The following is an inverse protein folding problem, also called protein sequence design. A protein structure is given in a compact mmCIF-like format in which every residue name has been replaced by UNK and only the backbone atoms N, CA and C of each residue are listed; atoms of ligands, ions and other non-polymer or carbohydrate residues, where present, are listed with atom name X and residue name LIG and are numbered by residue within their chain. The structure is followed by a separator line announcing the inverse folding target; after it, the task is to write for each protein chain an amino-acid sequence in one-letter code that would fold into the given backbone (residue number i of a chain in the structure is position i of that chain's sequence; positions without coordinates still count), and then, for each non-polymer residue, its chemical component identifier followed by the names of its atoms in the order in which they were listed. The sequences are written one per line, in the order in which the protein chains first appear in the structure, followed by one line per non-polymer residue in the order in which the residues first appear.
data_IF_590510928688
#
_entry.id   IF_590510928688
#
_cell.length_a   1.000
_cell.length_b   1.000
_cell.length_c   1.000
_cell.angle_alpha   90.00
_cell.angle_beta   90.00
_cell.angle_gamma   90.00
#
_symmetry.space_group_name_H-M   'P 1'
#
loop_
_entity.id
_entity.type
_entity.pdbx_description
1 polymer ?
#
# COMPACT_ATOMS: atom_id res chain seq x y z
N UNK A 1 19.72 5.89 -28.27
CA UNK A 1 18.82 5.31 -28.75
C UNK A 1 17.17 6.04 -28.98
N UNK A 2 16.62 4.84 -30.47
CA UNK A 2 15.37 6.00 -30.76
C UNK A 2 14.15 5.57 -29.89
N UNK A 3 13.40 6.67 -30.05
CA UNK A 3 12.34 7.12 -28.94
C UNK A 3 11.00 5.58 -28.76
N UNK A 4 10.99 5.60 -30.22
CA UNK A 4 10.40 3.69 -30.24
C UNK A 4 11.06 2.47 -29.65
N UNK A 5 12.42 2.49 -30.07
CA UNK A 5 12.99 1.44 -29.48
C UNK A 5 12.93 1.57 -27.59
N UNK A 6 13.41 2.15 -27.78
CA UNK A 6 13.50 2.65 -25.96
C UNK A 6 11.77 2.67 -24.97
N UNK A 7 10.72 3.15 -25.81
CA UNK A 7 9.48 2.58 -25.05
C UNK A 7 9.58 1.28 -25.32
N UNK A 8 9.88 0.17 -26.38
CA UNK A 8 9.45 -1.15 -26.35
C UNK A 8 10.40 -1.33 -24.79
N UNK A 9 11.51 -1.22 -24.86
CA UNK A 9 12.14 -2.37 -23.74
C UNK A 9 11.75 -1.39 -22.19
N UNK A 10 11.30 -0.03 -22.52
CA UNK A 10 10.57 0.39 -21.09
C UNK A 10 9.48 -0.21 -20.71
N UNK A 11 8.16 -0.80 -21.71
CA UNK A 11 7.01 -1.76 -21.90
C UNK A 11 7.77 -3.39 -21.04
N UNK A 12 8.95 -3.80 -22.10
CA UNK A 12 9.09 -5.25 -21.61
C UNK A 12 9.74 -5.37 -19.92
N UNK A 13 10.07 -4.09 -19.76
CA UNK A 13 10.56 -3.73 -18.05
C UNK A 13 9.96 -3.78 -17.18
N UNK A 14 8.76 -3.09 -17.48
CA UNK A 14 7.65 -2.82 -16.53
C UNK A 14 6.72 -4.52 -16.63
N UNK A 15 6.35 -5.09 -17.97
CA UNK A 15 5.49 -6.19 -17.94
C UNK A 15 6.63 -7.19 -16.96
N UNK A 16 7.77 -7.38 -17.02
CA UNK A 16 9.01 -8.18 -16.37
C UNK A 16 9.00 -7.99 -14.86
N UNK A 17 8.71 -6.90 -14.25
CA UNK A 17 8.80 -6.59 -12.96
C UNK A 17 7.77 -5.93 -12.26
N UNK A 18 6.79 -6.15 -13.51
CA UNK A 18 5.05 -5.55 -12.70
C UNK A 18 4.99 -4.07 -12.50
N UNK A 19 6.08 -3.23 -12.14
CA UNK A 19 5.60 -1.69 -11.71
C UNK A 19 7.20 -1.71 -11.61
N UNK A 20 7.66 -0.12 -12.34
CA UNK A 20 9.01 -0.06 -12.46
C UNK A 20 8.86 1.74 -11.48
N UNK A 21 9.88 2.38 -11.01
CA UNK A 21 9.69 3.84 -10.55
C UNK A 21 10.47 4.87 -11.77
N UNK A 22 10.08 5.48 -11.41
CA UNK A 22 10.73 6.49 -13.45
C UNK A 22 12.59 6.86 -12.97
N UNK A 23 12.92 7.38 -11.64
CA UNK A 23 14.36 7.19 -11.59
C UNK A 23 15.17 5.88 -11.99
N UNK A 24 14.85 4.79 -11.57
CA UNK A 24 15.24 3.51 -12.31
C UNK A 24 14.89 3.18 -13.63
N UNK A 25 13.93 3.50 -14.34
CA UNK A 25 14.25 3.51 -15.53
C UNK A 25 15.14 4.94 -16.64
N UNK A 26 14.95 6.25 -15.77
CA UNK A 26 16.13 6.76 -16.09
C UNK A 26 17.03 6.60 -16.15
N UNK A 27 18.06 6.06 -15.04
CA UNK A 27 19.53 5.69 -14.90
C UNK A 27 19.42 3.99 -16.04
N UNK A 28 18.71 3.58 -15.79
CA UNK A 28 18.89 2.51 -16.90
C UNK A 28 19.00 2.76 -18.04
N UNK A 29 18.23 3.69 -18.79
CA UNK A 29 17.88 3.98 -20.27
C UNK A 29 19.21 5.22 -20.32
N UNK A 30 19.69 5.43 -19.30
CA UNK A 30 20.42 7.24 -19.30
C UNK A 30 19.86 8.48 -19.95
N UNK A 31 18.71 8.95 -19.64
CA UNK A 31 17.99 9.82 -19.82
C UNK A 31 17.28 10.36 -18.78
N UNK A 32 16.92 11.84 -19.04
CA UNK A 32 16.12 12.30 -17.63
C UNK A 32 14.32 11.58 -17.73
N UNK A 33 14.34 12.01 -16.19
CA UNK A 33 13.00 11.55 -15.91
C UNK A 33 11.79 12.17 -16.38
N UNK A 34 12.10 13.25 -17.07
CA UNK A 34 11.21 14.19 -17.96
C UNK A 34 10.97 12.86 -19.00
N UNK A 35 12.22 12.67 -19.76
CA UNK A 35 12.30 11.85 -21.20
C UNK A 35 11.15 10.10 -21.01
N UNK A 36 11.43 9.92 -19.68
CA UNK A 36 10.85 8.90 -19.16
C UNK A 36 9.12 8.71 -18.92
N UNK A 37 9.07 10.10 -18.25
CA UNK A 37 7.65 10.34 -17.92
C UNK A 37 6.86 10.90 -19.49
N UNK A 38 7.62 11.56 -20.50
CA UNK A 38 7.14 11.72 -21.76
C UNK A 38 6.76 10.05 -22.53
N UNK A 39 7.71 9.01 -22.57
CA UNK A 39 7.52 7.92 -23.04
C UNK A 39 6.57 7.09 -22.55
N UNK A 40 6.59 7.24 -21.57
CA UNK A 40 5.38 6.68 -20.30
C UNK A 40 3.86 6.91 -21.05
N UNK A 41 3.90 8.55 -21.25
CA UNK A 41 2.62 9.20 -21.47
C UNK A 41 2.10 8.59 -22.74
N UNK A 42 2.79 7.93 -23.69
CA UNK A 42 2.67 7.58 -25.03
C UNK A 42 2.20 6.25 -24.73
N UNK A 43 3.33 5.43 -24.34
CA UNK A 43 2.71 4.16 -23.20
C UNK A 43 1.05 3.86 -23.16
N UNK A 44 0.85 4.68 -22.09
CA UNK A 44 -0.29 4.79 -21.53
C UNK A 44 -1.51 5.48 -22.32
N UNK A 45 -1.20 6.27 -23.61
CA UNK A 45 -2.43 6.68 -24.04
C UNK A 45 -2.47 5.75 -25.23
N UNK A 46 -1.61 4.65 -25.47
CA UNK A 46 -1.42 2.70 -26.39
C UNK A 46 -2.45 2.04 -25.30
N UNK A 47 -2.90 2.40 -24.03
CA UNK A 47 -3.44 1.34 -23.02
C UNK A 47 -2.53 -0.02 -22.31
N UNK A 48 -1.12 0.20 -22.56
CA UNK A 48 -0.36 -0.15 -22.79
C UNK A 48 0.32 -0.57 -20.76
N UNK A 49 0.60 0.64 -20.31
CA UNK A 49 0.72 0.54 -18.63
C UNK A 49 -0.30 2.06 -18.17
N UNK A 50 -0.42 1.49 -16.92
CA UNK A 50 -1.24 2.62 -16.17
C UNK A 50 0.12 3.71 -15.44
N UNK A 51 -0.08 4.71 -15.41
CA UNK A 51 0.91 6.23 -14.62
C UNK A 51 0.98 6.23 -13.21
N UNK A 52 2.02 6.36 -12.54
CA UNK A 52 1.29 7.41 -11.30
C UNK A 52 2.88 8.62 -11.16
N UNK A 53 2.77 9.05 -10.26
CA UNK A 53 3.51 9.95 -10.17
C UNK A 53 4.88 9.55 -10.07
N UNK A 54 5.17 8.34 -9.17
CA UNK A 54 6.40 7.78 -9.10
C UNK A 54 7.05 7.03 -10.11
N UNK A 55 5.75 6.21 -10.80
CA UNK A 55 6.53 5.09 -11.83
C UNK A 55 5.08 4.72 -13.00
N UNK A 56 5.37 3.52 -13.02
CA UNK A 56 4.45 3.24 -13.98
C UNK A 56 4.03 1.49 -13.64
N UNK A 57 2.94 1.00 -13.71
CA UNK A 57 2.89 -0.62 -14.07
C UNK A 57 1.99 -1.41 -14.68
N UNK A 58 1.45 -2.44 -14.68
CA UNK A 58 0.94 -3.11 -15.51
C UNK A 58 0.09 -4.18 -14.80
N UNK A 59 -1.71 -3.60 -14.82
CA UNK A 59 -2.44 -4.71 -14.01
C UNK A 59 -2.41 -5.82 -14.94
N UNK A 60 -1.76 -6.89 -15.17
CA UNK A 60 -1.67 -8.73 -15.70
C UNK A 60 -1.05 -9.51 -14.74
N UNK A 61 -2.32 -10.44 -14.62
CA UNK A 61 -2.05 -11.55 -14.14
C UNK A 61 -2.39 -11.95 -12.44
N UNK A 62 -2.20 -12.70 -12.10
CA UNK A 62 -2.79 -12.96 -10.38
C UNK A 62 -1.77 -12.56 -9.33
N UNK A 63 -0.41 -12.47 -9.62
CA UNK A 63 0.90 -11.89 -8.90
C UNK A 63 1.22 -10.17 -9.32
N UNK A 64 0.17 -9.18 -9.12
CA UNK A 64 0.41 -7.88 -9.26
C UNK A 64 0.92 -7.48 -8.59
N UNK A 65 2.43 -7.52 -7.89
CA UNK A 65 3.27 -7.19 -6.74
C UNK A 65 3.64 -5.87 -7.23
N UNK A 66 2.76 -4.93 -6.69
CA UNK A 66 2.78 -3.45 -7.54
C UNK A 66 3.85 -3.06 -6.41
N UNK A 67 4.50 -2.24 -6.57
CA UNK A 67 5.52 -1.79 -5.36
C UNK A 67 4.44 -0.82 -4.44
N UNK A 68 4.56 -0.43 -3.09
CA UNK A 68 4.16 0.35 -2.32
C UNK A 68 4.33 1.54 -2.83
N UNK A 69 5.56 2.29 -2.85
CA UNK A 69 5.64 3.67 -3.24
C UNK A 69 5.14 3.98 -5.14
N UNK A 70 5.00 3.22 -6.03
CA UNK A 70 4.01 3.02 -6.91
C UNK A 70 2.44 3.12 -6.52
N UNK A 71 1.83 2.36 -5.93
CA UNK A 71 0.37 2.19 -5.34
C UNK A 71 0.50 3.36 -4.67
N UNK A 72 0.93 4.19 -4.06
CA UNK A 72 0.96 5.72 -3.32
C UNK A 72 0.21 6.42 -4.10
N UNK A 73 0.66 6.64 -5.24
CA UNK A 73 0.33 7.32 -5.76
C UNK A 73 -0.66 7.26 -6.99
N UNK A 74 -1.03 6.04 -6.92
CA UNK A 74 -2.46 5.22 -7.82
C UNK A 74 -3.56 5.51 -7.16
N UNK A 75 -4.85 5.66 -8.07
CA UNK A 75 -5.90 5.84 -7.53
C UNK A 75 -6.39 6.42 -6.50
N UNK A 76 -5.52 7.78 -6.16
CA UNK A 76 -5.35 8.50 -5.12
C UNK A 76 -6.86 8.76 -4.48
N UNK A 77 -7.11 9.55 -5.00
CA UNK A 77 -9.10 10.22 -5.01
C UNK A 77 -9.66 9.04 -4.70
N UNK A 78 -9.89 7.74 -5.33
CA UNK A 78 -10.33 6.66 -4.96
C UNK A 78 -10.12 6.34 -3.32
N UNK A 79 -9.10 6.11 -2.71
CA UNK A 79 -8.54 5.89 -1.35
C UNK A 79 -8.80 6.94 -0.51
N UNK A 80 -9.01 8.55 -1.17
CA UNK A 80 -9.25 9.40 -0.28
C UNK A 80 -10.81 9.34 0.07
N UNK A 81 -11.77 9.00 -0.90
CA UNK A 81 -13.35 8.76 -0.85
C UNK A 81 -13.28 7.39 0.19
N UNK A 82 -12.36 6.63 -0.07
CA UNK A 82 -12.96 5.17 1.09
C UNK A 82 -12.59 5.23 2.34
N UNK A 83 -11.53 6.26 2.49
CA UNK A 83 -11.14 6.93 3.79
C UNK A 83 -11.42 7.88 4.52
N UNK A 84 -12.51 8.63 4.07
CA UNK A 84 -13.56 9.27 4.36
C UNK A 84 -14.78 8.79 4.51
N UNK A 85 -15.41 7.89 3.93
CA UNK A 85 -16.35 6.72 4.49
C UNK A 85 -16.54 5.69 5.55
N UNK A 86 -14.49 5.34 5.73
CA UNK A 86 -14.03 4.28 6.51
C UNK A 86 -14.12 5.12 7.59
N UNK A 87 -14.12 6.39 8.42
CA UNK A 87 -13.79 7.18 9.22
C UNK A 87 -15.37 7.23 10.12
N UNK A 88 -16.31 7.25 9.58
CA UNK A 88 -17.54 7.25 9.93
C UNK A 88 -17.81 5.62 11.12
N UNK A 89 -17.07 4.81 11.53
CA UNK A 89 -16.94 3.65 11.73
C UNK A 89 -15.85 3.34 13.07
N UNK A 90 -15.41 4.76 13.32
CA UNK A 90 -14.42 5.16 14.54
C UNK A 90 -14.85 5.70 15.18
N UNK A 91 -14.92 5.79 16.08
CA UNK A 91 -15.26 6.97 17.56
C UNK A 91 -13.64 7.05 18.24
N UNK A 92 -14.20 8.30 19.05
CA UNK A 92 -13.11 8.62 20.32
C UNK A 92 -12.84 7.53 20.88
N UNK A 93 -11.45 6.97 21.62
CA UNK A 93 -11.23 6.23 22.52
C UNK A 93 -10.83 5.00 21.90
N UNK A 94 -11.39 4.79 20.78
CA UNK A 94 -11.46 3.58 20.22
C UNK A 94 -9.67 2.52 20.08
N UNK A 95 -9.61 1.80 20.09
CA UNK A 95 -8.17 1.10 19.49
C UNK A 95 -8.20 0.67 18.13
N UNK A 96 -7.87 0.60 17.48
CA UNK A 96 -7.98 0.54 15.70
C UNK A 96 -6.56 -0.26 15.71
N UNK A 97 -7.00 -1.29 14.45
CA UNK A 97 -5.27 -1.47 13.81
C UNK A 97 -5.24 -1.06 12.46
N UNK A 98 -4.67 -0.85 11.62
CA UNK A 98 -4.12 0.20 10.54
C UNK A 98 -3.17 -0.79 9.21
N UNK A 99 -3.74 -1.62 8.66
CA UNK A 99 -2.86 -2.70 8.00
C UNK A 99 -1.37 -1.68 7.38
N UNK A 100 -0.27 -2.19 6.56
CA UNK A 100 0.41 -1.85 5.78
C UNK A 100 -0.36 -1.82 4.02
N UNK A 101 -1.49 -1.24 3.53
CA UNK A 101 -2.10 -0.95 2.40
C UNK A 101 -2.15 0.98 2.52
N UNK A 102 -1.65 1.34 1.20
CA UNK A 102 -1.79 2.90 1.05
C UNK A 102 -2.56 3.47 1.32
N UNK A 103 -3.98 2.40 1.23
CA UNK A 103 -5.57 3.13 1.73
C UNK A 103 -5.63 3.56 2.96
N UNK A 104 -5.55 2.45 4.21
CA UNK A 104 -5.17 2.93 5.36
C UNK A 104 -4.64 3.99 5.77
N UNK A 105 -3.19 4.42 5.19
CA UNK A 105 -2.35 5.44 5.26
C UNK A 105 -3.35 6.51 4.84
N UNK A 106 -4.64 6.74 3.97
CA UNK A 106 -5.23 7.66 4.17
C UNK A 106 -6.36 7.92 4.96
N UNK A 107 -6.74 6.70 5.70
CA UNK A 107 -7.65 6.53 7.03
C UNK A 107 -6.57 7.10 7.97
N UNK A 108 -5.48 6.91 8.17
CA UNK A 108 -4.93 7.46 9.09
C UNK A 108 -4.77 8.89 9.05
N UNK A 109 -4.36 9.49 7.97
CA UNK A 109 -4.64 10.65 7.94
C UNK A 109 -5.96 11.82 8.26
N UNK A 110 -6.67 10.54 8.34
CA UNK A 110 -8.32 11.56 8.32
C UNK A 110 -8.39 11.52 9.68
N UNK A 111 -8.01 9.96 10.56
CA UNK A 111 -8.10 10.57 12.04
C UNK A 111 -6.77 10.95 12.63
N UNK A 112 -5.48 11.53 12.09
CA UNK A 112 -4.95 12.14 13.15
C UNK A 112 -4.57 13.11 14.06
N UNK A 113 -5.63 13.72 14.09
CA UNK A 113 -6.48 14.83 15.47
C UNK A 113 -7.11 13.53 16.38
N UNK A 114 -7.55 12.82 16.09
CA UNK A 114 -8.80 12.07 17.27
C UNK A 114 -7.94 11.54 18.26
N UNK A 115 -8.55 11.73 19.34
CA UNK A 115 -8.15 10.66 20.67
C UNK A 115 -8.28 9.06 20.52
N UNK A 116 -7.42 8.21 19.48
CA UNK A 116 -7.54 6.56 19.37
C UNK A 116 -6.05 6.37 20.29
N UNK A 117 -5.93 4.81 20.14
CA UNK A 117 -4.97 4.32 19.92
C UNK A 117 -4.64 3.08 18.56
N UNK A 118 -3.74 3.60 17.66
CA UNK A 118 -3.26 3.27 16.58
C UNK A 118 -2.32 2.34 16.77
N UNK A 119 -3.10 0.78 16.23
CA UNK A 119 -1.44 -0.02 15.98
C UNK A 119 -1.23 -0.33 14.38
N UNK A 120 -0.25 -0.21 14.22
CA UNK A 120 -0.08 0.02 12.59
C UNK A 120 1.18 -0.91 12.26
N UNK A 121 1.95 -1.97 11.11
CA UNK A 121 2.82 -2.07 10.80
C UNK A 121 3.38 -1.19 9.82
N UNK A 122 2.50 -0.56 9.53
CA UNK A 122 2.93 0.49 8.49
C UNK A 122 3.80 1.70 8.87
N UNK A 123 5.26 1.54 7.63
CA UNK A 123 5.99 2.66 8.36
C UNK A 123 5.70 4.03 7.86
N UNK A 124 4.54 4.41 6.81
CA UNK A 124 4.24 5.85 6.30
C UNK A 124 3.14 6.02 7.25
N UNK A 125 2.23 5.27 7.48
CA UNK A 125 1.76 5.57 9.33
C UNK A 125 2.09 6.00 10.59
N UNK A 126 3.38 5.24 10.48
CA UNK A 126 3.94 5.46 12.04
C UNK A 126 4.40 6.67 11.80
N UNK A 127 5.32 7.29 10.37
CA UNK A 127 5.83 8.58 10.67
C UNK A 127 4.62 10.03 10.44
N UNK A 128 3.65 9.76 9.63
CA UNK A 128 2.45 10.14 9.98
C UNK A 128 1.92 10.38 11.35
N UNK A 129 2.26 9.89 12.08
CA UNK A 129 0.75 9.52 13.41
C UNK A 129 2.28 9.91 14.23
N UNK A 130 3.70 9.87 14.16
CA UNK A 130 4.28 9.88 15.31
C UNK A 130 4.52 11.22 15.88
N UNK A 131 3.74 12.51 14.89
CA UNK A 131 3.85 13.28 15.96
C UNK A 131 2.56 13.97 16.14
N UNK A 132 1.48 12.94 16.50
CA UNK A 132 0.34 13.66 16.83
C UNK A 132 0.10 13.31 18.56
N UNK A 133 -0.39 14.26 18.93
CA UNK A 133 -0.60 14.34 20.43
C UNK A 133 -2.12 13.72 20.91
N UNK A 134 -2.78 13.96 20.08
CA UNK A 134 -3.86 12.76 20.90
C UNK A 134 -3.82 11.50 20.40
N UNK A 135 -2.88 10.66 19.29
CA UNK A 135 -2.74 9.34 18.70
C UNK A 135 -2.00 9.08 19.88
N UNK A 136 -1.97 7.63 20.35
CA UNK A 136 -1.52 6.72 21.46
C UNK A 136 -1.17 5.94 19.95
N UNK A 137 0.25 6.14 19.59
CA UNK A 137 0.73 4.92 18.54
C UNK A 137 1.81 3.45 19.10
N UNK A 138 1.11 2.34 18.73
CA UNK A 138 1.63 1.10 18.97
C UNK A 138 2.26 1.26 17.61
N UNK A 139 3.14 0.75 17.90
CA UNK A 139 4.49 0.27 16.06
C UNK A 139 4.53 -1.26 16.54
N UNK A 140 3.60 -2.39 15.46
CA UNK A 140 4.06 -3.68 15.43
C UNK A 140 5.38 -4.10 14.52
N UNK A 141 6.22 -4.21 15.34
CA UNK A 141 7.76 -4.65 14.21
C UNK A 141 7.89 -5.78 13.63
N UNK A 142 8.81 -5.98 13.21
CA UNK A 142 9.47 -7.57 12.69
C UNK A 142 10.39 -7.06 11.58
N UNK A 143 10.43 -7.99 10.39
CA UNK A 143 11.26 -7.75 8.96
C UNK A 143 10.68 -6.98 8.61
N UNK A 144 11.52 -5.80 8.32
CA UNK A 144 10.99 -4.78 7.48
C UNK A 144 10.72 -4.96 5.86
N UNK A 145 9.97 -4.86 5.32
CA UNK A 145 9.76 -4.76 3.35
C UNK A 145 9.72 -3.75 2.96
N UNK A 146 11.13 -3.38 1.99
CA UNK A 146 11.01 -2.00 1.62
C UNK A 146 10.51 -1.81 0.59
N UNK A 147 9.98 -2.91 -0.44
CA UNK A 147 9.02 -2.75 -1.57
C UNK A 147 7.00 -2.63 -0.56
N UNK A 148 6.72 -3.00 0.59
CA UNK A 148 5.87 -2.82 1.46
C UNK A 148 5.80 -1.73 1.78
N UNK A 149 6.78 -0.26 2.34
CA UNK A 149 6.94 0.16 3.64
C UNK A 149 6.31 -0.25 4.95
N UNK A 150 6.90 -1.19 4.98
CA UNK A 150 5.93 -2.49 6.38
C UNK A 150 6.71 -3.05 6.82
N UNK A 151 6.47 -3.97 8.46
CA UNK A 151 6.55 -4.92 8.94
C UNK A 151 6.25 -6.04 8.72
N UNK A 152 7.07 -7.07 8.68
CA UNK A 152 6.17 -8.85 8.44
C UNK A 152 7.03 -9.64 9.29
N UNK A 153 6.25 -10.88 9.23
CA UNK A 153 7.18 -12.13 9.29
C UNK A 153 6.27 -12.54 10.78
N UNK A 154 6.55 -13.70 11.54
CA UNK A 154 6.02 -14.35 12.48
C UNK A 154 6.15 -13.52 13.69
N UNK A 155 7.03 -12.56 13.60
CA UNK A 155 7.30 -11.88 15.31
C UNK A 155 6.34 -10.54 15.64
N UNK A 156 6.04 -10.26 13.91
CA UNK A 156 4.94 -9.04 13.58
C UNK A 156 4.18 -9.59 13.83
N UNK A 157 3.04 -11.16 13.43
CA UNK A 157 2.44 -12.04 13.62
C UNK A 157 1.04 -11.64 15.06
N UNK A 158 3.00 -12.95 15.79
CA UNK A 158 2.88 -13.32 17.54
C UNK A 158 2.26 -11.48 18.32
N UNK A 159 3.20 -10.46 18.13
CA UNK A 159 3.10 -9.19 18.61
C UNK A 159 1.04 -9.10 18.67
N UNK A 160 0.16 -9.17 17.81
CA UNK A 160 -0.59 -8.69 17.31
C UNK A 160 -1.41 -9.48 18.71
N UNK A 161 -0.63 -10.99 18.83
CA UNK A 161 -1.88 -11.45 20.12
C UNK A 161 -2.02 -10.65 21.29
N UNK A 162 -1.19 -9.86 21.91
CA UNK A 162 -1.23 -8.94 22.69
C UNK A 162 -2.17 -7.65 23.07
N UNK A 163 -2.58 -7.79 21.74
CA UNK A 163 -3.78 -6.64 21.63
C UNK A 163 -5.22 -7.32 21.12
N UNK A 164 -6.14 -6.86 21.18
CA UNK A 164 -7.42 -6.82 20.80
C UNK A 164 -8.20 -5.97 20.48
N UNK A 165 -8.60 -5.45 19.03
CA UNK A 165 -8.83 -3.81 18.89
C UNK A 165 -10.48 -3.83 18.35
N UNK A 166 -10.67 -2.53 18.84
CA UNK A 166 -12.28 -2.30 18.13
C UNK A 166 -12.82 -3.20 16.92
N UNK A 167 -11.99 -2.17 16.18
CA UNK A 167 -11.90 -2.22 14.37
C UNK A 167 -9.99 -2.47 13.97
N UNK A 168 -10.60 -3.05 12.73
CA UNK A 168 -9.29 -3.59 11.83
C UNK A 168 -9.95 -2.94 10.29
N UNK A 169 -8.68 -1.90 9.80
CA UNK A 169 -8.85 -1.83 8.67
C UNK A 169 -7.90 -2.20 7.81
N UNK A 170 -8.68 -3.51 6.50
CA UNK A 170 -7.53 -3.90 5.98
C UNK A 170 -7.58 -3.79 4.45
N UNK A 171 -6.65 -4.03 3.96
CA UNK A 171 -6.89 -3.99 2.01
C UNK A 171 -6.94 -5.56 1.66
N UNK A 172 -7.40 -5.88 0.69
CA UNK A 172 -7.13 -7.23 0.52
C UNK A 172 -7.40 -7.55 -0.98
N UNK A 173 -6.57 -8.33 -1.66
CA UNK A 173 -6.58 -8.74 -3.11
C UNK A 173 -7.89 -8.83 -4.00
N UNK A 174 -8.41 -10.10 -3.07
CA UNK A 174 -9.81 -10.57 -3.33
C UNK A 174 -10.82 -11.12 -2.10
N UNK A 175 -12.37 -10.62 -2.12
CA UNK A 175 -12.89 -11.01 -1.02
C UNK A 175 -13.70 -12.23 -1.56
N UNK A 176 -13.78 -13.22 -0.97
CA UNK A 176 -14.80 -14.55 -0.97
C UNK A 176 -15.70 -14.68 0.12
N UNK A 177 -16.91 -14.89 -0.50
CA UNK A 177 -18.31 -15.40 0.51
C UNK A 177 -17.75 -16.49 1.59
N UNK A 178 -16.95 -17.81 0.60
CA UNK A 178 -16.60 -18.86 1.30
C UNK A 178 -15.26 -18.25 2.10
N UNK A 179 -14.48 -18.66 1.52
CA UNK A 179 -13.30 -17.87 1.84
C UNK A 179 -11.98 -16.69 2.71
N UNK A 180 -13.15 -15.37 3.03
CA UNK A 180 -13.04 -14.06 3.52
C UNK A 180 -12.05 -13.61 2.45
N UNK A 181 -11.29 -12.61 3.42
CA UNK A 181 -10.07 -12.15 2.41
C UNK A 181 -8.91 -12.53 1.89
N UNK A 182 -8.33 -12.60 0.93
CA UNK A 182 -7.76 -13.20 0.66
C UNK A 182 -6.47 -12.57 -0.12
N UNK A 183 -5.12 -13.32 -0.06
CA UNK A 183 -4.22 -12.46 -0.75
C UNK A 183 -3.18 -13.12 -1.30
N UNK A 184 -2.42 -12.66 -1.91
CA UNK A 184 -1.44 -13.55 -3.14
C UNK A 184 -0.06 -13.59 -2.55
N UNK A 185 0.17 -13.10 -0.79
CA UNK A 185 1.48 -13.43 -0.28
C UNK A 185 1.20 -13.72 1.21
N UNK A 186 1.77 -14.74 1.47
CA UNK A 186 1.05 -15.59 2.61
C UNK A 186 1.86 -14.70 3.55
N UNK A 187 2.77 -14.23 3.95
CA UNK A 187 3.29 -13.12 4.58
C UNK A 187 2.15 -12.20 4.90
N UNK A 188 1.50 -11.48 4.20
CA UNK A 188 0.35 -10.72 4.33
C UNK A 188 -0.97 -11.26 5.03
N UNK A 189 -0.94 -12.13 4.04
CA UNK A 189 -2.06 -13.18 4.46
C UNK A 189 -2.28 -13.59 5.71
N UNK A 190 -1.49 -13.94 6.69
CA UNK A 190 -1.27 -14.34 7.88
C UNK A 190 -1.40 -13.10 8.72
N UNK A 191 -1.01 -12.22 8.72
CA UNK A 191 -0.72 -11.13 9.40
C UNK A 191 -2.47 -10.25 9.36
N UNK A 192 -3.16 -10.68 8.46
CA UNK A 192 -4.38 -9.93 8.15
C UNK A 192 -5.40 -10.90 9.20
N UNK A 193 -5.40 -12.32 8.73
CA UNK A 193 -6.06 -13.46 9.09
C UNK A 193 -6.01 -12.90 10.91
N UNK A 194 -4.82 -12.81 11.34
CA UNK A 194 -4.74 -12.43 12.67
C UNK A 194 -5.36 -11.82 13.13
N UNK A 195 -5.21 -9.92 12.06
CA UNK A 195 -5.89 -8.83 12.10
C UNK A 195 -7.58 -9.09 12.98
N UNK A 196 -7.94 -9.91 11.68
CA UNK A 196 -9.54 -9.77 12.07
C UNK A 196 -9.90 -10.86 13.36
N UNK A 197 -9.21 -12.00 13.59
CA UNK A 197 -9.16 -12.75 14.69
C UNK A 197 -8.99 -11.82 15.90
N UNK A 198 -8.39 -10.83 15.90
CA UNK A 198 -7.82 -9.93 17.33
C UNK A 198 -8.89 -8.88 16.97
N UNK A 199 -9.86 -8.53 16.33
CA UNK A 199 -10.75 -7.64 16.07
C UNK A 199 -12.01 -7.79 16.51
N UNK A 200 -12.88 -6.90 17.28
CA UNK A 200 -14.57 -6.94 17.19
C UNK A 200 -15.18 -6.62 15.92
N UNK A 201 -14.97 -5.89 14.99
CA UNK A 201 -15.15 -5.33 14.05
C UNK A 201 -14.15 -5.51 12.64
N UNK A 202 -14.01 -6.07 11.61
CA UNK A 202 -13.46 -6.22 10.29
C UNK A 202 -14.18 -6.14 9.03
#
# INVERSE_FOLDING_TARGET
MLAAMRRKKIYEEIRERKSVPVPFLAKQFSVTEETIRRDLKVLEAEGMVIRTYGGAFIQDGVENLVDANIRSGAYVENKRIIAERSRQFVHEGDTIFLDNSTTAFHLANELKDMDLTVLTNNLPIINLLSHSDSIRLVVIGGIYSSTENAFCGDMTVRELDNYFVDSSFLSCRSISLENGITDSVEKWTRLRQEAIRRSNKS
#
